data_IF_729017042393
#
_entry.id   IF_729017042393
#
_cell.length_a   1.000
_cell.length_b   1.000
_cell.length_c   1.000
_cell.angle_alpha   90.00
_cell.angle_beta   90.00
_cell.angle_gamma   90.00
#
_symmetry.space_group_name_H-M   'P 1'
#
loop_
_entity.id
_entity.type
_entity.pdbx_description
1 polymer ?
#
# COMPACT_ATOMS: atom_id res chain seq x y z
N UNK A 1 -4.31 -13.87 11.23
CA UNK A 1 -4.54 -12.91 9.79
C UNK A 1 -3.24 -12.64 9.66
N UNK A 2 -3.06 -13.50 8.26
CA UNK A 2 -1.33 -13.51 7.83
C UNK A 2 -0.73 -12.48 6.91
N UNK A 3 0.40 -12.04 7.29
CA UNK A 3 0.97 -11.44 6.28
C UNK A 3 0.58 -10.90 4.83
N UNK A 4 0.19 -12.32 4.36
CA UNK A 4 0.30 -12.50 3.08
C UNK A 4 -1.11 -11.72 2.77
N UNK A 5 -2.28 -11.94 3.49
CA UNK A 5 -3.42 -11.54 3.01
C UNK A 5 -3.10 -9.89 3.29
N UNK A 6 -2.48 -9.39 4.17
CA UNK A 6 -2.44 -7.93 4.45
C UNK A 6 -1.72 -6.91 3.54
N UNK A 7 -0.76 -7.72 2.79
CA UNK A 7 0.33 -7.33 1.28
C UNK A 7 -0.91 -6.97 0.23
N UNK A 8 -1.72 -8.17 0.35
CA UNK A 8 -2.56 -8.31 -1.07
C UNK A 8 -3.97 -7.37 -0.86
N UNK A 9 -4.27 -7.41 0.63
CA UNK A 9 -5.38 -6.34 0.42
C UNK A 9 -4.68 -4.59 0.55
N UNK A 10 -3.30 -4.26 1.27
CA UNK A 10 -2.71 -2.73 0.52
C UNK A 10 -2.72 -3.10 -0.68
N UNK A 11 -1.88 -3.44 -1.47
CA UNK A 11 -2.32 -3.80 -3.17
C UNK A 11 -3.11 -3.27 -3.76
N UNK A 12 -4.48 -4.13 -3.45
CA UNK A 12 -5.72 -3.98 -3.61
C UNK A 12 -6.30 -2.56 -3.56
N UNK A 13 -6.06 -1.94 -2.46
CA UNK A 13 -6.78 -0.70 -1.98
C UNK A 13 -5.59 -0.11 -2.42
N UNK A 14 -4.41 0.39 -2.53
CA UNK A 14 -3.37 1.21 -3.42
C UNK A 14 -4.04 0.99 -4.91
N UNK A 15 -4.14 0.28 -5.58
CA UNK A 15 -4.47 0.23 -6.78
C UNK A 15 -6.02 1.87 -6.83
N UNK A 16 -7.34 0.52 -5.74
CA UNK A 16 -8.57 0.91 -6.06
C UNK A 16 -8.41 2.76 -5.92
N UNK A 17 -7.46 2.99 -5.03
CA UNK A 17 -7.51 4.35 -4.83
C UNK A 17 -6.62 5.43 -5.49
N UNK A 18 -5.87 4.99 -6.26
CA UNK A 18 -5.15 5.62 -7.94
C UNK A 18 -5.90 5.73 -8.92
N UNK A 19 -7.05 4.51 -8.64
CA UNK A 19 -8.16 4.57 -10.01
C UNK A 19 -9.38 5.55 -9.64
N UNK A 20 -9.42 5.52 -8.36
CA UNK A 20 -10.47 6.70 -8.09
C UNK A 20 -9.91 8.08 -8.03
N UNK A 21 -8.74 8.01 -7.83
CA UNK A 21 -8.01 9.20 -8.27
C UNK A 21 -8.37 10.11 -9.36
N UNK A 22 -7.99 8.92 -10.76
CA UNK A 22 -8.37 9.62 -11.58
C UNK A 22 -9.64 9.68 -12.21
N UNK A 23 -10.87 9.19 -11.80
CA UNK A 23 -11.73 9.18 -11.87
C UNK A 23 -12.84 10.94 -11.39
N UNK A 24 -11.53 10.75 -10.00
CA UNK A 24 -11.93 12.07 -9.19
C UNK A 24 -12.06 13.52 -10.16
N UNK A 25 -13.38 13.67 -10.03
CA UNK A 25 -13.25 15.29 -10.84
C UNK A 25 -13.00 16.56 -10.36
N UNK A 26 -13.37 16.24 -9.14
CA UNK A 26 -13.27 17.32 -7.82
C UNK A 26 -11.82 16.83 -7.40
N UNK A 27 -10.48 18.37 -7.32
CA UNK A 27 -9.48 18.42 -6.93
C UNK A 27 -9.11 17.82 -5.64
N UNK A 28 -10.06 18.46 -4.64
CA UNK A 28 -9.79 18.02 -2.90
C UNK A 28 -10.11 16.69 -2.98
N UNK A 29 -10.84 15.82 -3.84
CA UNK A 29 -11.38 14.48 -3.51
C UNK A 29 -10.10 14.11 -4.27
N UNK A 30 -9.45 14.09 -5.36
CA UNK A 30 -8.51 13.33 -6.20
C UNK A 30 -7.30 13.70 -5.03
N UNK A 31 -6.85 14.47 -4.42
CA UNK A 31 -6.00 14.80 -3.20
C UNK A 31 -6.06 14.05 -2.32
N UNK A 32 -7.18 13.44 -2.03
CA UNK A 32 -7.59 12.60 -0.57
C UNK A 32 -7.29 10.66 -1.46
N UNK A 33 -7.82 10.65 -2.03
CA UNK A 33 -7.48 9.46 -3.43
C UNK A 33 -6.06 9.22 -3.39
N UNK A 34 -4.83 10.25 -3.52
CA UNK A 34 -3.67 9.95 -3.84
C UNK A 34 -2.96 9.93 -2.37
N UNK A 35 -3.77 10.94 -1.50
CA UNK A 35 -2.70 10.64 -0.15
C UNK A 35 -2.93 9.66 0.34
N UNK A 36 -4.22 8.94 0.50
CA UNK A 36 -4.81 7.32 0.53
C UNK A 36 -4.13 6.61 -0.02
N UNK A 37 -3.58 6.29 -1.43
CA UNK A 37 -2.89 5.42 -2.22
C UNK A 37 -1.57 5.82 -1.91
N UNK A 38 -1.01 6.51 -1.59
CA UNK A 38 0.60 6.95 -0.84
C UNK A 38 0.87 6.11 0.04
N UNK A 39 -0.46 6.29 1.03
CA UNK A 39 -0.32 5.88 2.85
C UNK A 39 -0.38 4.08 2.59
N UNK A 40 -1.24 3.63 1.40
CA UNK A 40 -0.61 1.83 1.17
C UNK A 40 0.26 1.59 0.44
N UNK A 41 1.15 2.35 0.11
CA UNK A 41 2.52 2.20 -0.94
C UNK A 41 3.30 1.97 0.13
N UNK A 42 3.38 3.34 1.30
CA UNK A 42 4.27 2.63 2.34
C UNK A 42 3.41 1.61 3.12
N UNK A 43 2.55 1.01 3.67
CA UNK A 43 2.63 -0.10 4.19
C UNK A 43 2.68 -1.26 3.09
N UNK A 44 2.75 -1.44 1.84
CA UNK A 44 3.11 -2.43 1.48
C UNK A 44 4.38 -2.47 1.43
N UNK A 45 5.70 -1.30 2.02
CA UNK A 45 6.63 -1.09 1.99
C UNK A 45 7.16 -2.06 3.32
N UNK A 46 6.54 -1.25 4.19
CA UNK A 46 6.88 -1.80 5.56
C UNK A 46 6.81 -3.45 5.33
N UNK A 47 5.07 -4.11 5.12
CA UNK A 47 5.02 -5.37 4.83
C UNK A 47 6.07 -6.37 3.91
N UNK A 48 6.44 -5.88 3.19
CA UNK A 48 7.61 -6.29 2.18
C UNK A 48 8.59 -6.29 3.15
N UNK A 49 9.22 -5.25 4.01
CA UNK A 49 10.60 -5.13 4.35
C UNK A 49 9.91 -6.23 5.61
N UNK A 50 9.26 -6.53 6.44
CA UNK A 50 8.91 -7.55 7.31
C UNK A 50 8.85 -8.86 6.60
N UNK A 51 8.11 -9.05 5.45
CA UNK A 51 8.45 -10.44 5.00
C UNK A 51 9.70 -11.04 4.32
N UNK A 52 10.74 -9.57 4.34
CA UNK A 52 12.45 -9.57 4.16
C UNK A 52 13.22 -9.51 5.26
N UNK A 53 12.60 -10.10 6.45
CA UNK A 53 12.79 -10.74 8.01
C UNK A 53 14.92 -10.78 7.95
N UNK A 54 15.46 -10.75 8.57
CA UNK A 54 17.18 -10.05 8.87
C UNK A 54 17.61 -11.86 8.54
N UNK A 55 18.20 -12.18 7.18
CA UNK A 55 18.81 -13.54 7.28
C UNK A 55 19.78 -13.37 7.54
N UNK A 56 19.30 -13.98 9.58
CA UNK A 56 20.66 -14.45 10.03
C UNK A 56 21.65 -15.28 9.77
N UNK A 57 22.71 -15.03 9.27
CA UNK A 57 24.07 -15.44 9.02
C UNK A 57 23.97 -15.95 10.17
N UNK A 58 24.11 -17.46 10.53
CA UNK A 58 24.66 -18.62 11.32
C UNK A 58 26.05 -18.22 11.09
N UNK A 59 26.73 -17.72 12.17
CA UNK A 59 28.42 -17.37 11.44
C UNK A 59 28.86 -19.20 11.22
#
# INVERSE_FOLDING_TARGET
MTTMDDLDYYRRRAQQESEAARHARDAPMRRLHLDLASRYAERIAEAELRARGPRVRVN
#
